data_IF_301359578669
#
_entry.id   IF_301359578669
#
_cell.length_a   1.000
_cell.length_b   1.000
_cell.length_c   1.000
_cell.angle_alpha   90.00
_cell.angle_beta   90.00
_cell.angle_gamma   90.00
#
_symmetry.space_group_name_H-M   'P 1'
#
loop_
_entity.id
_entity.type
_entity.pdbx_description
1 polymer ?
#
# COMPACT_ATOMS: atom_id res chain seq x y z
N UNK A 1 -40.91 -9.13 -0.81
CA UNK A 1 -39.80 -9.64 -0.07
C UNK A 1 -38.96 -9.59 -1.85
N UNK A 2 -38.09 -7.90 -2.13
CA UNK A 2 -38.01 -7.69 -3.36
C UNK A 2 -36.14 -7.35 -3.00
N UNK A 3 -35.82 -8.80 -3.97
CA UNK A 3 -33.98 -9.07 -3.74
C UNK A 3 -33.54 -7.70 -4.42
N UNK A 4 -33.17 -6.73 -3.80
CA UNK A 4 -32.02 -5.97 -4.22
C UNK A 4 -30.77 -6.63 -4.35
N UNK A 5 -30.64 -6.94 -5.67
CA UNK A 5 -29.44 -7.54 -6.22
C UNK A 5 -28.38 -6.52 -6.17
N UNK A 6 -27.16 -6.97 -5.52
CA UNK A 6 -26.05 -6.38 -5.52
C UNK A 6 -25.33 -5.97 -7.11
N UNK A 7 -26.17 -6.60 -8.30
CA UNK A 7 -25.13 -6.10 -9.25
C UNK A 7 -25.79 -4.82 -10.25
N UNK A 8 -24.31 -3.83 -10.26
CA UNK A 8 -24.42 -3.02 -10.66
C UNK A 8 -23.62 -3.72 -12.07
N UNK A 9 -23.74 -3.47 -13.41
CA UNK A 9 -23.38 -3.99 -14.49
C UNK A 9 -21.76 -3.84 -14.36
N UNK A 10 -21.48 -5.43 -14.93
CA UNK A 10 -19.97 -5.07 -14.88
C UNK A 10 -19.51 -4.40 -15.51
N UNK A 11 -18.25 -3.78 -15.20
CA UNK A 11 -17.25 -2.83 -15.74
C UNK A 11 -16.83 -3.10 -16.99
N UNK A 12 -17.27 -3.27 -18.38
CA UNK A 12 -16.61 -3.93 -19.51
C UNK A 12 -15.04 -2.63 -19.76
N UNK A 13 -14.35 -3.61 -18.80
CA UNK A 13 -12.74 -2.70 -19.77
C UNK A 13 -12.62 -3.15 -20.90
N UNK A 14 -12.49 -1.81 -21.55
CA UNK A 14 -12.34 -1.96 -23.41
C UNK A 14 -10.81 -2.93 -23.29
N UNK A 15 -9.84 -3.48 -24.16
CA UNK A 15 -8.43 -3.55 -24.29
C UNK A 15 -7.82 -2.61 -24.80
N UNK A 16 -8.21 -1.06 -24.70
CA UNK A 16 -7.64 0.08 -24.50
C UNK A 16 -7.38 1.01 -23.20
N UNK A 17 -8.45 0.65 -22.69
CA UNK A 17 -8.44 1.39 -20.92
C UNK A 17 -7.44 0.46 -20.25
N UNK A 18 -7.13 -1.24 -20.82
CA UNK A 18 -6.16 -1.70 -19.90
C UNK A 18 -4.62 -1.61 -20.80
N UNK A 19 -4.54 -1.42 -21.95
CA UNK A 19 -3.31 -0.37 -22.77
C UNK A 19 -2.92 1.01 -22.28
N UNK A 20 -3.98 1.75 -22.32
CA UNK A 20 -3.87 3.46 -22.13
C UNK A 20 -2.64 3.78 -20.85
N UNK A 21 -2.80 2.92 -19.72
CA UNK A 21 -2.14 3.12 -18.76
C UNK A 21 -1.36 2.86 -18.29
N UNK A 22 0.04 2.36 -19.42
CA UNK A 22 1.67 1.55 -19.61
C UNK A 22 2.20 3.22 -19.29
N UNK A 23 1.74 4.52 -20.20
CA UNK A 23 2.62 5.49 -20.23
C UNK A 23 2.54 6.95 -19.10
N UNK A 24 0.92 7.14 -18.73
CA UNK A 24 0.82 7.77 -17.53
C UNK A 24 1.24 8.02 -15.95
N UNK A 25 1.60 6.63 -15.83
CA UNK A 25 1.71 6.07 -14.44
C UNK A 25 3.54 6.67 -14.17
N UNK A 26 4.44 7.24 -15.24
CA UNK A 26 5.56 7.13 -14.93
C UNK A 26 6.09 8.47 -14.54
N UNK A 27 5.30 9.58 -15.46
CA UNK A 27 4.83 11.03 -14.60
C UNK A 27 5.25 11.29 -13.38
N UNK A 28 4.79 10.73 -12.69
CA UNK A 28 3.83 11.17 -11.35
C UNK A 28 4.91 11.02 -10.07
N UNK A 29 5.96 10.86 -10.12
CA UNK A 29 7.54 10.73 -9.39
C UNK A 29 7.37 12.22 -9.67
N UNK A 30 8.16 12.96 -9.40
CA UNK A 30 8.83 14.28 -9.94
C UNK A 30 10.65 13.89 -9.19
N UNK A 31 10.90 12.97 -10.14
CA UNK A 31 12.29 12.54 -9.80
C UNK A 31 13.42 13.68 -9.76
N UNK A 32 13.09 14.88 -9.80
CA UNK A 32 13.96 16.34 -10.45
C UNK A 32 14.15 17.26 -9.01
N UNK A 33 13.08 16.92 -8.18
CA UNK A 33 13.53 17.62 -6.89
C UNK A 33 14.11 17.13 -5.59
N UNK A 34 14.90 15.85 -6.06
CA UNK A 34 15.26 15.75 -4.53
C UNK A 34 16.62 15.91 -4.63
N UNK A 35 17.48 16.23 -5.41
CA UNK A 35 19.08 16.74 -5.71
C UNK A 35 19.05 18.20 -6.00
N UNK A 36 18.62 19.19 -5.77
CA UNK A 36 18.24 20.41 -5.70
C UNK A 36 18.17 21.46 -4.09
N UNK A 37 19.31 20.63 -3.47
CA UNK A 37 19.44 21.61 -2.13
C UNK A 37 20.85 21.86 -2.69
N UNK A 38 21.08 23.16 -3.46
CA UNK A 38 22.07 23.86 -3.56
C UNK A 38 22.37 24.62 -2.03
N UNK A 39 22.91 24.33 -1.38
CA UNK A 39 23.48 25.01 0.01
C UNK A 39 23.59 26.47 -0.77
N UNK A 40 23.17 27.98 -0.18
CA UNK A 40 23.97 28.72 -1.01
C UNK A 40 25.15 28.99 -0.34
N UNK A 41 26.56 29.26 -0.81
CA UNK A 41 27.62 29.25 0.06
C UNK A 41 27.73 30.73 1.21
N UNK A 42 27.70 30.67 1.98
CA UNK A 42 27.81 31.40 3.09
C UNK A 42 29.15 32.63 2.84
N UNK A 43 29.31 33.33 2.63
CA UNK A 43 30.66 34.20 3.04
C UNK A 43 30.63 34.17 4.34
N UNK A 44 31.75 34.50 5.04
CA UNK A 44 32.09 34.61 6.45
C UNK A 44 31.34 36.24 6.85
N UNK A 45 30.81 35.98 7.16
CA UNK A 45 30.54 37.61 7.75
C UNK A 45 29.82 37.73 9.08
N UNK A 46 30.27 38.24 9.54
CA UNK A 46 30.85 38.20 11.23
C UNK A 46 29.89 39.25 11.99
N UNK A 47 28.71 38.27 12.06
CA UNK A 47 27.42 38.77 12.72
C UNK A 47 26.93 38.13 13.33
N UNK A 48 27.60 38.26 14.72
CA UNK A 48 26.92 37.89 16.51
C UNK A 48 25.41 37.44 16.10
N UNK A 49 25.14 36.43 16.40
CA UNK A 49 23.44 36.16 16.11
C UNK A 49 22.65 36.51 17.95
N UNK A 50 22.03 38.14 17.55
CA UNK A 50 21.80 38.32 18.69
C UNK A 50 20.69 37.71 18.87
N UNK A 51 20.29 36.47 19.80
CA UNK A 51 18.88 35.87 19.89
C UNK A 51 18.43 37.37 21.29
N UNK A 52 17.58 37.85 19.80
CA UNK A 52 16.41 38.86 21.33
C UNK A 52 15.76 37.85 21.92
N UNK A 53 15.94 37.92 23.67
CA UNK A 53 15.05 37.36 24.59
C UNK A 53 14.56 37.99 24.48
N UNK A 54 12.84 37.84 24.30
CA UNK A 54 12.00 38.55 25.08
C UNK A 54 11.56 39.18 26.10
N UNK A 55 11.98 40.58 26.31
CA UNK A 55 11.82 40.66 28.13
C UNK A 55 10.99 41.02 28.21
N UNK A 56 10.25 41.22 29.68
CA UNK A 56 9.04 42.02 30.44
C UNK A 56 9.55 43.53 30.35
N UNK A 57 8.90 44.27 30.48
CA UNK A 57 8.98 46.07 30.83
C UNK A 57 10.22 46.24 31.76
N UNK A 58 10.22 45.23 32.45
CA UNK A 58 11.24 44.95 33.74
C UNK A 58 12.56 44.71 33.03
N UNK A 59 12.91 43.95 31.94
CA UNK A 59 14.15 43.59 31.22
C UNK A 59 14.20 41.91 31.47
N UNK A 60 13.71 41.46 32.58
CA UNK A 60 13.49 39.85 33.26
C UNK A 60 12.97 39.32 31.81
N UNK A 61 13.72 37.79 31.53
CA UNK A 61 13.46 37.13 30.37
C UNK A 61 11.80 36.59 31.23
N UNK A 62 11.00 36.78 30.30
CA UNK A 62 9.83 36.33 30.20
C UNK A 62 9.65 34.81 29.66
N UNK A 63 8.98 33.80 31.10
CA UNK A 63 9.20 32.45 30.80
C UNK A 63 7.43 32.72 30.18
N UNK A 64 7.79 31.39 29.38
CA UNK A 64 6.48 30.96 28.56
C UNK A 64 5.48 30.79 30.03
N UNK A 65 4.14 31.28 29.54
CA UNK A 65 3.31 30.86 30.18
C UNK A 65 3.22 28.97 30.72
N UNK A 66 2.04 28.91 31.39
CA UNK A 66 2.34 27.40 31.83
C UNK A 66 0.85 26.66 30.59
N UNK A 67 0.56 27.90 29.93
CA UNK A 67 -0.86 27.13 28.70
C UNK A 67 0.32 27.30 27.34
N UNK A 68 1.06 27.90 27.62
CA UNK A 68 2.35 28.05 26.42
C UNK A 68 3.03 26.19 26.34
N UNK A 69 3.70 25.96 27.34
CA UNK A 69 4.71 25.11 28.14
C UNK A 69 3.59 23.78 27.78
N UNK A 70 2.32 23.47 28.18
CA UNK A 70 1.85 22.58 28.10
C UNK A 70 1.12 21.79 26.76
N UNK A 71 0.70 23.27 25.59
CA UNK A 71 0.89 23.07 23.95
C UNK A 71 2.29 22.63 23.54
N UNK A 72 2.81 23.37 23.82
CA UNK A 72 4.26 22.65 23.12
C UNK A 72 4.78 21.28 23.57
N UNK A 73 3.95 21.03 24.50
CA UNK A 73 4.92 19.07 25.42
C UNK A 73 3.62 18.46 24.93
N UNK A 74 2.42 18.76 24.54
CA UNK A 74 1.62 17.77 23.65
C UNK A 74 2.18 17.74 22.12
N UNK A 75 2.44 18.86 21.84
CA UNK A 75 2.41 18.80 20.16
C UNK A 75 3.60 18.42 19.99
N UNK A 76 5.08 17.98 21.03
CA UNK A 76 5.79 17.13 21.13
C UNK A 76 5.24 15.49 21.23
N UNK A 77 4.62 15.38 22.07
CA UNK A 77 4.37 13.82 22.03
C UNK A 77 3.70 13.29 21.12
N UNK A 78 2.51 14.47 20.54
CA UNK A 78 1.49 13.61 19.33
C UNK A 78 2.66 13.74 18.24
N UNK A 79 3.64 14.79 17.88
CA UNK A 79 4.56 14.52 16.78
C UNK A 79 5.23 13.27 16.97
N UNK A 80 6.14 13.23 18.10
CA UNK A 80 6.93 11.84 18.45
C UNK A 80 6.11 10.49 18.41
N UNK A 81 4.83 10.37 18.61
CA UNK A 81 3.80 9.62 18.65
C UNK A 81 3.80 9.14 16.89
N UNK A 82 3.30 10.05 16.39
CA UNK A 82 3.25 9.67 14.63
C UNK A 82 4.17 9.71 14.26
N UNK A 83 5.91 9.80 14.37
CA UNK A 83 7.19 9.48 13.84
C UNK A 83 7.12 8.10 13.91
N UNK A 84 6.75 7.67 15.61
CA UNK A 84 7.28 6.06 16.23
C UNK A 84 5.97 5.66 15.19
N UNK A 85 5.16 5.53 15.49
CA UNK A 85 3.91 4.55 14.28
C UNK A 85 4.28 4.85 12.77
N UNK A 86 4.79 5.61 12.21
CA UNK A 86 5.52 5.88 11.06
C UNK A 86 6.82 4.86 10.80
N UNK A 87 7.40 4.82 11.52
CA UNK A 87 8.75 4.47 11.51
C UNK A 87 7.97 2.47 12.03
N UNK A 88 7.42 2.38 12.55
CA UNK A 88 6.42 1.04 12.87
C UNK A 88 5.76 0.00 11.74
N UNK A 89 5.28 1.21 11.06
CA UNK A 89 4.40 0.65 10.11
C UNK A 89 5.90 0.32 8.87
N UNK A 90 6.13 1.10 8.43
CA UNK A 90 7.46 1.14 7.49
C UNK A 90 8.49 -0.10 8.04
N UNK A 91 8.68 0.10 9.05
CA UNK A 91 9.90 -1.16 9.48
C UNK A 91 9.25 -2.48 9.12
N UNK A 92 8.11 -2.92 9.58
CA UNK A 92 6.79 -3.86 9.89
C UNK A 92 6.72 -4.79 8.36
N UNK A 93 6.07 -3.25 7.22
CA UNK A 93 5.90 -3.82 5.75
C UNK A 93 7.86 -3.92 5.50
N UNK A 94 8.82 -3.07 5.73
CA UNK A 94 10.09 -3.56 5.09
C UNK A 94 10.42 -5.14 5.68
N UNK A 95 10.34 -5.17 6.68
CA UNK A 95 10.90 -6.74 7.30
C UNK A 95 9.82 -7.89 6.59
N UNK A 96 8.69 -7.60 6.43
CA UNK A 96 7.61 -8.58 5.93
C UNK A 96 7.55 -9.27 4.21
N UNK A 97 8.06 -8.22 3.91
CA UNK A 97 8.07 -7.81 2.51
C UNK A 97 9.64 -8.31 1.61
N UNK A 98 10.75 -7.98 2.70
CA UNK A 98 12.02 -8.04 2.32
C UNK A 98 11.94 -9.84 2.89
N UNK A 99 11.49 -10.48 4.17
CA UNK A 99 11.49 -11.60 4.06
C UNK A 99 10.87 -12.47 2.80
N UNK A 100 10.23 -12.37 2.50
CA UNK A 100 8.99 -12.69 1.36
C UNK A 100 9.69 -12.88 0.22
N UNK A 101 10.36 -11.69 -0.39
CA UNK A 101 10.68 -11.07 -1.25
C UNK A 101 12.04 -11.96 -1.46
N UNK A 102 12.50 -12.46 -0.07
CA UNK A 102 14.21 -13.39 -0.38
C UNK A 102 13.52 -14.56 -0.12
N UNK A 103 12.26 -15.37 0.30
CA UNK A 103 12.08 -16.59 0.24
C UNK A 103 11.65 -16.66 -1.54
N UNK A 104 11.17 -16.15 -2.15
CA UNK A 104 10.74 -15.47 -3.37
C UNK A 104 11.85 -15.94 -4.47
N UNK A 105 13.09 -15.36 -3.77
CA UNK A 105 14.41 -15.61 -4.59
C UNK A 105 14.93 -16.48 -4.53
N UNK A 106 14.83 -16.93 -3.34
CA UNK A 106 15.53 -18.39 -2.98
C UNK A 106 14.75 -19.86 -3.32
N UNK A 107 13.26 -19.65 -3.67
CA UNK A 107 12.76 -20.81 -4.10
C UNK A 107 12.17 -20.72 -5.80
N UNK A 108 12.20 -19.57 -6.28
CA UNK A 108 11.85 -19.14 -7.73
C UNK A 108 12.78 -18.23 -8.05
N UNK A 109 14.13 -18.68 -8.61
CA UNK A 109 15.25 -18.14 -8.50
C UNK A 109 14.87 -17.62 -10.01
N UNK A 110 14.56 -16.72 -10.74
CA UNK A 110 14.40 -15.49 -11.83
C UNK A 110 12.78 -14.59 -11.38
N UNK A 111 11.68 -15.29 -11.11
CA UNK A 111 10.67 -14.57 -10.47
C UNK A 111 10.48 -13.03 -10.65
N UNK A 112 11.73 -12.70 -10.49
CA UNK A 112 11.91 -11.26 -10.20
C UNK A 112 13.23 -10.51 -10.71
N UNK A 113 13.37 -11.62 -11.89
CA UNK A 113 14.37 -10.84 -12.87
C UNK A 113 13.96 -9.83 -13.74
N UNK A 114 14.93 -8.90 -13.49
CA UNK A 114 14.28 -7.63 -14.56
C UNK A 114 13.25 -6.24 -13.96
N UNK A 115 13.04 -7.61 -12.51
CA UNK A 115 11.87 -6.04 -11.71
C UNK A 115 12.39 -4.86 -11.00
N UNK A 116 13.43 -4.61 -11.01
CA UNK A 116 14.42 -4.09 -9.87
C UNK A 116 14.19 -2.21 -10.02
N UNK A 117 13.62 -1.84 -11.19
CA UNK A 117 13.21 -0.40 -11.19
C UNK A 117 11.21 -0.51 -11.18
N UNK A 118 11.15 -1.49 -10.94
CA UNK A 118 9.47 -1.61 -10.61
C UNK A 118 9.27 -1.85 -8.96
N UNK A 119 10.29 -2.64 -8.42
CA UNK A 119 10.39 -2.67 -6.86
C UNK A 119 10.99 -1.89 -6.30
N UNK A 120 11.84 -0.83 -6.36
CA UNK A 120 12.40 0.49 -6.13
C UNK A 120 11.09 1.13 -6.23
N UNK A 121 10.09 1.20 -7.02
CA UNK A 121 8.94 1.97 -7.30
C UNK A 121 7.81 1.79 -6.41
N UNK A 122 7.65 0.16 -6.40
CA UNK A 122 7.10 -0.59 -4.78
C UNK A 122 7.06 0.30 -3.39
N UNK A 123 8.73 -0.16 -3.23
CA UNK A 123 9.07 0.20 -1.96
C UNK A 123 8.95 1.60 -1.74
N UNK A 124 8.85 2.60 -2.73
CA UNK A 124 9.08 4.17 -2.30
C UNK A 124 7.43 4.44 -2.13
N UNK A 125 6.57 3.93 -3.00
CA UNK A 125 5.20 4.06 -3.16
C UNK A 125 4.25 3.85 -1.40
N UNK A 126 5.11 2.63 -1.26
CA UNK A 126 4.80 1.91 0.37
C UNK A 126 5.75 2.29 1.46
N UNK A 127 6.27 3.00 1.26
CA UNK A 127 7.16 4.15 2.51
C UNK A 127 6.12 5.29 2.20
N UNK A 128 5.27 5.84 1.47
CA UNK A 128 4.75 7.17 1.37
C UNK A 128 3.70 6.59 2.44
N UNK A 129 2.72 5.24 1.78
CA UNK A 129 1.57 5.18 1.92
C UNK A 129 2.12 4.84 3.86
N UNK A 130 3.31 4.34 4.26
CA UNK A 130 3.46 3.88 5.75
C UNK A 130 3.37 5.09 6.63
N UNK A 131 3.66 6.41 5.96
CA UNK A 131 3.38 7.60 6.71
C UNK A 131 1.71 8.05 6.77
N UNK A 132 1.42 7.73 5.67
CA UNK A 132 -0.49 8.04 5.83
C UNK A 132 -1.42 7.44 6.60
N UNK A 133 -0.86 5.77 6.87
CA UNK A 133 -1.22 4.94 8.22
C UNK A 133 -0.71 5.17 9.57
N UNK A 134 1.03 5.86 9.50
CA UNK A 134 1.49 6.05 10.64
C UNK A 134 1.27 7.11 11.03
N UNK A 135 0.66 8.34 10.56
CA UNK A 135 0.26 9.42 11.65
C UNK A 135 -0.86 9.57 12.16
N UNK A 136 -2.08 8.60 11.82
CA UNK A 136 -3.55 8.81 12.48
C UNK A 136 -3.44 7.74 13.48
N UNK A 137 -2.56 6.78 13.31
CA UNK A 137 -2.54 5.48 14.29
C UNK A 137 -1.41 6.34 15.55
N UNK A 138 -0.70 7.13 15.17
CA UNK A 138 0.55 7.78 16.14
C UNK A 138 -0.58 8.39 16.93
N UNK A 139 -1.28 9.42 16.15
CA UNK A 139 -2.36 10.58 16.97
C UNK A 139 -3.04 9.52 17.95
N UNK A 140 -3.89 8.31 17.30
CA UNK A 140 -4.96 7.47 18.18
C UNK A 140 -3.70 7.08 19.45
N UNK A 141 -2.33 6.39 19.07
CA UNK A 141 -1.67 5.87 20.15
C UNK A 141 -1.72 6.79 21.16
N UNK A 142 -1.57 8.22 20.88
CA UNK A 142 -0.88 9.03 22.03
C UNK A 142 -2.50 9.27 22.66
N UNK A 143 -3.71 9.58 22.13
CA UNK A 143 -4.59 9.84 22.54
C UNK A 143 -5.53 9.01 23.84
N UNK A 144 -5.05 7.22 23.11
CA UNK A 144 -5.26 6.48 23.64
C UNK A 144 -4.49 6.14 25.31
N UNK A 145 -3.29 6.37 25.44
CA UNK A 145 -2.66 6.53 26.60
C UNK A 145 -2.56 7.90 27.39
N UNK A 146 -2.81 9.27 27.00
CA UNK A 146 -3.05 10.10 27.41
C UNK A 146 -4.77 10.22 27.41
N UNK A 147 -5.63 9.73 27.17
CA UNK A 147 -6.97 10.11 27.48
C UNK A 147 -7.92 9.36 27.60
N UNK A 148 -7.55 8.10 26.83
CA UNK A 148 -7.99 6.96 26.57
C UNK A 148 -9.25 7.12 25.67
N UNK A 149 -9.03 7.86 24.75
CA UNK A 149 -9.89 8.08 23.49
C UNK A 149 -10.38 7.06 22.61
N UNK A 150 -9.73 6.17 22.80
CA UNK A 150 -10.40 4.18 21.96
C UNK A 150 -10.65 3.11 22.96
N UNK A 151 -11.21 2.11 22.81
CA UNK A 151 -11.99 0.97 23.21
C UNK A 151 -10.13 0.25 23.22
N UNK A 152 -9.45 0.47 23.29
CA UNK A 152 -8.01 -0.60 23.14
C UNK A 152 -7.92 -0.35 24.62
N UNK A 153 -7.64 -2.14 25.01
CA UNK A 153 -6.89 -2.64 26.49
C UNK A 153 -6.16 -2.97 26.89
N UNK A 154 -5.31 -3.29 27.73
CA UNK A 154 -4.03 -3.90 27.98
C UNK A 154 -4.20 -4.95 28.88
N UNK A 155 -5.33 -5.17 29.78
CA UNK A 155 -5.59 -6.17 30.83
C UNK A 155 -6.33 -7.17 30.03
N UNK A 156 -5.87 -8.11 29.74
CA UNK A 156 -6.81 -9.12 29.12
C UNK A 156 -7.65 -9.86 29.78
N UNK A 157 -7.83 -9.49 31.42
CA UNK A 157 -8.92 -10.23 32.13
C UNK A 157 -9.73 -8.90 32.12
N UNK A 158 -9.93 -8.01 31.83
CA UNK A 158 -10.27 -6.48 31.70
C UNK A 158 -12.33 -6.80 30.91
N UNK A 159 -12.05 -8.29 30.15
CA UNK A 159 -13.37 -9.15 29.13
C UNK A 159 -12.58 -10.41 29.21
N UNK A 160 -14.19 -11.18 29.22
CA UNK A 160 -14.00 -12.46 29.16
C UNK A 160 -13.01 -12.92 28.03
N UNK A 161 -12.36 -14.28 28.48
CA UNK A 161 -10.82 -14.33 27.41
C UNK A 161 -11.80 -14.71 25.93
N UNK A 162 -13.44 -15.54 25.99
CA UNK A 162 -13.12 -15.63 24.44
C UNK A 162 -13.63 -14.47 23.46
N UNK A 163 -13.58 -13.26 24.46
CA UNK A 163 -13.85 -12.22 23.67
C UNK A 163 -12.62 -11.63 23.00
N UNK A 164 -11.06 -12.01 23.35
CA UNK A 164 -10.15 -11.46 22.64
C UNK A 164 -10.14 -12.36 21.06
N UNK A 165 -10.62 -13.41 21.09
CA UNK A 165 -10.70 -14.32 19.38
C UNK A 165 -11.58 -13.64 18.90
N UNK A 166 -12.87 -13.53 19.48
CA UNK A 166 -13.96 -12.60 18.66
C UNK A 166 -13.44 -11.73 18.34
N UNK A 167 -13.06 -10.84 18.83
CA UNK A 167 -12.46 -9.28 18.69
C UNK A 167 -11.91 -9.13 17.06
N UNK A 168 -10.28 -10.09 16.97
CA UNK A 168 -10.15 -10.70 16.05
C UNK A 168 -10.68 -10.69 14.88
N UNK A 169 -11.77 -11.73 14.96
CA UNK A 169 -12.34 -12.08 13.93
C UNK A 169 -13.26 -10.84 13.33
N UNK A 170 -13.74 -10.45 14.60
CA UNK A 170 -14.67 -8.79 14.04
C UNK A 170 -13.86 -8.34 13.75
N UNK A 171 -12.80 -7.86 14.01
CA UNK A 171 -11.71 -6.80 12.86
C UNK A 171 -11.62 -6.96 12.00
N UNK A 172 -11.21 -8.35 11.35
CA UNK A 172 -10.56 -8.87 10.28
C UNK A 172 -12.02 -9.38 8.75
N UNK A 173 -13.28 -9.27 9.44
CA UNK A 173 -14.33 -9.11 8.78
C UNK A 173 -14.77 -7.93 8.12
N UNK A 174 -14.70 -6.72 9.34
CA UNK A 174 -15.14 -5.50 9.17
C UNK A 174 -13.99 -4.86 8.25
N UNK A 175 -12.68 -5.11 8.50
CA UNK A 175 -11.53 -4.59 7.42
C UNK A 175 -12.00 -5.31 6.22
N UNK A 176 -12.13 -6.91 6.22
CA UNK A 176 -12.49 -7.19 4.56
C UNK A 176 -13.68 -6.66 3.97
N UNK A 177 -14.48 -6.27 4.91
CA UNK A 177 -15.85 -5.47 4.21
C UNK A 177 -15.70 -4.30 3.81
N UNK A 178 -15.16 -3.39 4.69
CA UNK A 178 -14.93 -2.09 4.40
C UNK A 178 -13.37 -1.99 2.84
N UNK A 179 -12.63 -2.78 3.02
CA UNK A 179 -11.75 -3.17 1.93
C UNK A 179 -12.09 -3.60 0.54
N UNK A 180 -13.04 -4.79 0.60
CA UNK A 180 -14.04 -5.37 -0.07
C UNK A 180 -15.12 -4.18 -1.32
N UNK A 181 -15.57 -2.90 -0.27
CA UNK A 181 -16.35 -2.04 -1.25
C UNK A 181 -15.59 -0.78 -1.66
N UNK A 182 -14.64 -0.39 -0.93
CA UNK A 182 -13.47 0.65 -1.36
C UNK A 182 -12.97 0.13 -2.65
N UNK A 183 -12.28 -1.12 -2.26
CA UNK A 183 -11.65 -1.46 -3.84
C UNK A 183 -12.47 -1.66 -4.72
N UNK A 184 -13.60 -1.92 -4.80
CA UNK A 184 -14.77 -2.22 -5.73
C UNK A 184 -14.98 -1.04 -6.23
N UNK A 185 -15.13 0.06 -5.27
CA UNK A 185 -15.45 1.25 -6.07
C UNK A 185 -14.06 2.11 -6.42
N UNK A 186 -13.08 1.96 -6.20
CA UNK A 186 -11.69 1.90 -6.89
C UNK A 186 -11.51 1.83 -8.18
N UNK A 187 -12.36 0.18 -8.10
CA UNK A 187 -12.10 -0.15 -9.72
C UNK A 187 -13.56 0.45 -11.04
N UNK A 188 -14.27 1.91 -10.06
CA UNK A 188 -14.71 2.51 -11.19
C UNK A 188 -13.87 3.41 -12.55
N UNK A 189 -14.35 3.15 -13.76
CA UNK A 189 -13.59 3.72 -14.30
C UNK A 189 -13.21 5.31 -14.15
N UNK A 190 -13.83 5.63 -13.75
CA UNK A 190 -13.66 7.33 -13.26
C UNK A 190 -12.67 7.20 -12.40
N UNK A 191 -12.50 6.38 -11.58
CA UNK A 191 -11.94 6.47 -10.02
C UNK A 191 -10.58 5.83 -10.67
N UNK A 192 -10.63 4.88 -11.02
CA UNK A 192 -9.25 3.73 -11.19
C UNK A 192 -8.02 4.79 -11.51
N UNK A 193 -8.03 5.29 -12.40
CA UNK A 193 -6.97 6.17 -12.99
C UNK A 193 -6.20 7.23 -11.33
N UNK A 194 -6.96 8.24 -10.86
CA UNK A 194 -6.80 8.98 -9.76
C UNK A 194 -6.41 7.88 -8.68
N UNK A 195 -6.70 7.01 -8.01
CA UNK A 195 -6.96 6.39 -6.96
C UNK A 195 -6.18 5.19 -7.03
N UNK A 196 -6.13 4.08 -8.39
CA UNK A 196 -5.97 3.18 -7.60
C UNK A 196 -4.81 2.26 -9.16
N UNK A 197 -4.50 3.17 -9.77
CA UNK A 197 -3.87 2.90 -11.29
C UNK A 197 -2.33 2.79 -10.72
N UNK A 198 -1.97 3.21 -9.55
CA UNK A 198 -0.55 3.01 -8.98
C UNK A 198 0.02 2.01 -8.75
N UNK A 199 -1.38 1.42 -7.92
CA UNK A 199 -0.97 -0.26 -7.16
C UNK A 199 -1.52 -1.39 -8.51
N UNK A 200 -2.03 -1.11 -9.80
CA UNK A 200 -2.31 -1.77 -10.96
C UNK A 200 -0.71 -1.79 -11.46
N UNK A 201 0.06 -1.12 -11.35
CA UNK A 201 1.24 -0.86 -12.22
C UNK A 201 2.45 -1.98 -12.07
N UNK A 202 1.92 -2.74 -10.69
CA UNK A 202 2.79 -3.74 -10.36
C UNK A 202 2.25 -4.87 -11.78
N UNK A 203 3.34 -5.30 -12.42
CA UNK A 203 2.83 -5.94 -13.43
C UNK A 203 4.52 -6.82 -13.66
N UNK A 204 4.28 -8.05 -13.38
CA UNK A 204 3.61 -8.96 -12.04
C UNK A 204 3.67 -7.95 -10.84
N UNK A 205 3.08 -8.17 -10.01
CA UNK A 205 3.07 -8.03 -8.92
C UNK A 205 4.43 -8.91 -7.87
N UNK A 206 5.19 -7.69 -7.11
CA UNK A 206 6.20 -8.49 -6.08
C UNK A 206 5.32 -8.15 -4.84
N UNK A 207 6.36 -8.92 -3.94
CA UNK A 207 5.89 -9.03 -2.34
C UNK A 207 6.51 -7.62 -1.83
N UNK A 208 6.76 -6.99 -2.55
CA UNK A 208 7.19 -4.91 -2.82
C UNK A 208 5.71 -4.22 -2.61
N UNK A 209 4.57 -4.68 -3.33
CA UNK A 209 3.48 -4.18 -4.03
C UNK A 209 2.56 -3.85 -3.14
N UNK A 210 3.21 -5.18 -1.84
CA UNK A 210 1.49 -5.28 -0.67
C UNK A 210 1.11 -3.65 -0.03
N UNK A 211 1.86 -2.60 -0.45
CA UNK A 211 1.12 -1.27 0.06
C UNK A 211 1.54 0.19 -1.03
N UNK A 212 1.91 -0.38 -2.51
CA UNK A 212 2.27 0.24 -3.26
C UNK A 212 0.80 0.97 -3.54
N UNK A 213 0.44 2.13 -3.33
CA UNK A 213 -0.78 2.87 -2.84
C UNK A 213 -0.51 4.27 -3.34
N UNK A 214 -1.14 4.82 -3.94
CA UNK A 214 -1.38 6.23 -4.33
C UNK A 214 -1.77 6.43 -3.23
N UNK A 215 -1.62 7.97 -2.65
CA UNK A 215 -2.42 8.47 -1.43
C UNK A 215 -3.92 8.69 -1.18
N UNK A 216 -4.45 8.47 -2.39
CA UNK A 216 -6.27 8.55 -2.12
C UNK A 216 -6.47 7.06 -1.75
N UNK A 217 -6.13 6.08 -2.28
CA UNK A 217 -6.01 4.48 -1.85
C UNK A 217 -5.51 4.50 -0.16
N UNK A 218 -4.65 5.23 -0.05
CA UNK A 218 -3.53 4.76 1.41
C UNK A 218 -4.57 5.44 2.60
N UNK A 219 -5.41 6.76 2.21
CA UNK A 219 -5.80 7.61 2.92
C UNK A 219 -7.61 6.42 3.09
N UNK A 220 -8.06 6.00 2.16
CA UNK A 220 -9.16 5.15 2.08
C UNK A 220 -9.01 3.64 2.86
N UNK A 221 -7.87 3.27 2.87
CA UNK A 221 -7.23 1.99 3.87
C UNK A 221 -6.81 2.53 5.31
N UNK A 222 -6.60 3.65 5.60
CA UNK A 222 -6.05 3.88 6.50
C UNK A 222 -7.24 4.58 7.56
N UNK A 223 -8.73 4.81 7.17
CA UNK A 223 -9.40 5.12 8.02
C UNK A 223 -10.14 3.92 8.45
N UNK A 224 -10.42 2.94 8.34
CA UNK A 224 -10.55 1.72 8.65
C UNK A 224 -10.76 0.79 10.23
N UNK A 225 -8.68 0.99 10.53
CA UNK A 225 -8.63 0.71 12.14
C UNK A 225 -8.55 1.45 13.08
N UNK A 226 -8.54 3.16 12.71
CA UNK A 226 -9.21 4.35 13.07
C UNK A 226 -10.14 4.35 13.58
N UNK A 227 -11.17 3.81 12.55
CA UNK A 227 -12.38 3.71 13.26
C UNK A 227 -12.84 2.77 14.00
N UNK A 228 -12.56 1.38 13.85
CA UNK A 228 -12.59 0.41 14.06
C UNK A 228 -12.05 0.11 16.43
N UNK A 229 -10.84 0.96 16.40
CA UNK A 229 -10.50 1.03 17.27
C UNK A 229 -11.42 2.06 18.53
N UNK A 230 -11.65 2.80 18.15
CA UNK A 230 -12.88 3.87 18.36
C UNK A 230 -14.10 3.54 18.76
N UNK A 231 -14.42 2.40 18.21
CA UNK A 231 -15.67 1.92 18.11
C UNK A 231 -15.84 0.16 18.80
N UNK A 232 -14.84 -0.36 18.93
CA UNK A 232 -14.62 -1.75 19.20
C UNK A 232 -14.16 -1.84 20.15
N UNK A 233 -14.02 -2.58 21.43
CA UNK A 233 -12.61 -2.98 22.27
C UNK A 233 -12.34 -4.38 21.31
N UNK A 234 -11.09 -3.93 21.65
CA UNK A 234 -9.68 -5.16 21.49
C UNK A 234 -8.83 -5.08 22.64
N UNK A 235 -8.15 -5.97 22.58
CA UNK A 235 -6.80 -6.65 23.59
C UNK A 235 -5.86 -6.03 22.39
N UNK A 236 -4.88 -5.14 23.08
CA UNK A 236 -3.81 -4.67 22.11
C UNK A 236 -2.96 -5.66 21.73
N UNK A 237 -2.52 -6.74 22.22
CA UNK A 237 -2.30 -7.97 21.56
C UNK A 237 -2.58 -8.76 20.45
N UNK A 238 -4.24 -8.20 20.58
CA UNK A 238 -5.19 -8.75 19.17
C UNK A 238 -5.05 -8.11 18.47
N UNK A 239 -4.55 -6.46 18.73
CA UNK A 239 -4.74 -5.57 17.54
C UNK A 239 -3.22 -5.69 17.04
N UNK A 240 -2.49 -6.18 17.81
CA UNK A 240 -0.94 -5.96 16.97
C UNK A 240 -0.97 -7.34 16.14
N UNK A 241 -1.43 -8.80 16.48
CA UNK A 241 -1.84 -9.83 15.70
C UNK A 241 -3.05 -9.38 14.50
N UNK A 242 -3.66 -8.68 14.29
CA UNK A 242 -4.71 -8.18 13.09
C UNK A 242 -3.85 -7.60 12.45
N UNK A 243 -2.95 -6.75 13.08
CA UNK A 243 -2.06 -5.60 12.13
C UNK A 243 -1.01 -6.08 11.59
N UNK A 244 -0.78 -7.49 11.89
CA UNK A 244 0.50 -8.41 11.52
C UNK A 244 -0.19 -9.22 10.57
N UNK A 245 -1.15 -10.20 10.85
CA UNK A 245 -1.71 -10.87 9.45
C UNK A 245 -2.13 -9.96 8.18
N UNK A 246 -2.92 -8.61 8.92
CA UNK A 246 -3.08 -7.99 7.39
C UNK A 246 -1.56 -7.73 6.45
N UNK A 247 -0.52 -7.20 7.22
CA UNK A 247 0.46 -7.08 6.78
C UNK A 247 1.05 -8.11 5.29
N UNK A 248 1.20 -9.80 6.71
CA UNK A 248 1.41 -10.75 6.17
C UNK A 248 0.46 -11.46 4.95
N UNK A 249 -0.95 -11.04 5.01
CA UNK A 249 -1.79 -11.27 3.89
C UNK A 249 -1.64 -10.47 3.02
N UNK A 250 -1.61 -9.45 2.91
CA UNK A 250 -1.22 -7.93 1.70
C UNK A 250 -0.10 -8.68 0.92
N UNK A 251 1.27 -8.97 1.96
CA UNK A 251 2.51 -9.46 1.09
C UNK A 251 2.16 -10.51 0.45
N UNK A 252 1.78 -11.50 1.00
CA UNK A 252 1.43 -13.09 0.19
C UNK A 252 0.54 -12.99 -0.97
N UNK A 253 -0.41 -12.28 -0.93
CA UNK A 253 -1.09 -11.62 -1.85
C UNK A 253 -0.48 -11.26 -3.44
N UNK A 254 0.55 -10.82 -3.33
CA UNK A 254 1.53 -10.28 -4.26
C UNK A 254 2.40 -10.80 -4.93
N UNK A 255 2.84 -11.51 -3.92
CA UNK A 255 4.64 -12.16 -4.27
C UNK A 255 4.30 -13.40 -5.24
N UNK A 256 3.70 -13.11 -6.13
CA UNK A 256 3.61 -14.10 -7.45
C UNK A 256 3.70 -15.50 -7.55
N UNK A 257 3.60 -15.90 -6.56
CA UNK A 257 3.37 -17.50 -6.44
C UNK A 257 2.36 -18.16 -5.11
N UNK A 258 1.81 -18.93 -5.22
CA UNK A 258 1.27 -19.07 -4.20
C UNK A 258 2.04 -19.84 -2.73
N UNK A 259 1.86 -19.33 -1.87
CA UNK A 259 2.73 -20.04 -0.45
C UNK A 259 1.70 -20.94 -0.04
N UNK A 260 0.28 -20.54 0.07
CA UNK A 260 -0.33 -21.35 0.96
C UNK A 260 -0.59 -23.29 0.41
N UNK A 261 -0.88 -23.88 1.33
CA UNK A 261 -1.61 -25.32 0.98
C UNK A 261 -2.59 -25.35 0.31
N UNK A 262 -2.44 -26.32 -0.90
CA UNK A 262 -3.77 -26.47 -1.59
C UNK A 262 -5.00 -26.72 -0.56
N UNK A 263 -5.10 -26.80 0.47
CA UNK A 263 -6.18 -27.23 1.21
C UNK A 263 -6.78 -25.73 2.06
N UNK A 264 -5.74 -24.94 1.57
CA UNK A 264 -6.30 -23.55 2.66
C UNK A 264 -7.21 -22.71 0.91
N UNK A 265 -7.37 -22.98 0.29
CA UNK A 265 -7.35 -22.09 -1.05
C UNK A 265 -8.12 -23.00 -2.47
N UNK A 266 -8.15 -24.61 -2.40
CA UNK A 266 -8.90 -25.34 -3.07
C UNK A 266 -9.54 -26.24 -2.19
N UNK A 267 -11.04 -26.87 -2.30
CA UNK A 267 -12.07 -27.59 -1.53
C UNK A 267 -12.89 -26.76 -0.57
N UNK A 268 -13.68 -27.43 0.17
CA UNK A 268 -15.17 -26.56 0.93
C UNK A 268 -14.56 -25.83 2.07
N UNK A 269 -13.34 -25.94 2.73
CA UNK A 269 -13.05 -24.91 3.81
C UNK A 269 -12.09 -23.62 3.14
N UNK A 270 -11.14 -24.26 2.15
CA UNK A 270 -10.42 -23.14 2.02
C UNK A 270 -11.07 -22.55 0.58
N UNK A 271 -11.96 -22.85 -0.05
CA UNK A 271 -13.18 -21.81 -0.77
C UNK A 271 -13.35 -20.26 -0.07
N UNK A 272 -12.99 -20.28 1.38
CA UNK A 272 -13.73 -19.14 1.58
C UNK A 272 -12.22 -18.00 1.75
N UNK A 273 -11.40 -18.59 1.54
CA UNK A 273 -10.10 -17.82 1.75
C UNK A 273 -9.57 -16.77 0.36
N UNK A 274 -9.05 -15.84 0.48
CA UNK A 274 -8.48 -15.18 -0.84
C UNK A 274 -7.10 -15.63 -0.66
N UNK A 275 -6.51 -15.62 -1.78
CA UNK A 275 -4.69 -16.51 -1.65
C UNK A 275 -4.18 -15.41 -2.80
N UNK A 276 -2.97 -15.42 -3.04
CA UNK A 276 -1.84 -15.27 -4.14
C UNK A 276 -2.82 -15.39 -5.22
N UNK A 277 -3.03 -16.64 -5.82
CA UNK A 277 -3.72 -17.13 -6.66
C UNK A 277 -5.09 -16.23 -6.88
N UNK A 278 -5.64 -15.71 -6.04
CA UNK A 278 -7.18 -15.23 -6.33
C UNK A 278 -6.96 -13.92 -6.69
N UNK A 279 -6.02 -13.30 -5.77
CA UNK A 279 -5.72 -11.82 -6.27
C UNK A 279 -4.48 -11.72 -7.38
N UNK A 280 -3.91 -12.62 -7.94
CA UNK A 280 -3.46 -12.66 -9.64
C UNK A 280 -4.76 -11.87 -10.53
N UNK A 281 -5.51 -13.11 -9.96
CA UNK A 281 -6.85 -13.09 -11.30
C UNK A 281 -7.28 -11.78 -11.50
N UNK A 282 -7.05 -11.23 -9.90
CA UNK A 282 -7.66 -9.72 -9.66
C UNK A 282 -6.79 -8.57 -10.80
N UNK A 283 -4.96 -8.89 -10.58
CA UNK A 283 -4.14 -8.09 -11.16
C UNK A 283 -4.61 -8.18 -12.63
N UNK A 284 -5.03 -9.60 -13.13
CA UNK A 284 -5.22 -9.94 -14.61
C UNK A 284 -6.38 -9.64 -14.87
N UNK A 285 -7.58 -8.94 -14.22
CA UNK A 285 -8.36 -8.87 -15.23
C UNK A 285 -9.94 -7.76 -14.45
N UNK A 286 -8.88 -6.89 -13.46
CA UNK A 286 -9.88 -5.75 -12.58
C UNK A 286 -11.16 -6.00 -12.31
N UNK A 287 -12.22 -6.36 -12.87
CA UNK A 287 -13.72 -6.80 -12.70
C UNK A 287 -13.72 -8.16 -11.71
N UNK A 288 -13.00 -8.12 -10.71
CA UNK A 288 -13.17 -9.55 -10.03
C UNK A 288 -12.16 -9.96 -8.52
N UNK A 289 -12.79 -10.73 -7.55
CA UNK A 289 -11.90 -10.57 -6.60
C UNK A 289 -11.39 -9.52 -5.66
N UNK A 290 -12.13 -9.26 -5.35
CA UNK A 290 -11.81 -7.88 -4.88
C UNK A 290 -11.70 -7.85 -3.34
N UNK A 291 -12.04 -8.88 -2.46
CA UNK A 291 -11.57 -9.04 -1.24
C UNK A 291 -10.01 -9.52 -0.79
N UNK A 292 -9.82 -9.40 0.88
CA UNK A 292 -8.39 -9.45 1.19
C UNK A 292 -8.21 -10.45 1.48
N UNK A 293 -9.33 -10.94 2.67
CA UNK A 293 -9.13 -12.34 3.35
C UNK A 293 -9.76 -13.51 2.92
N UNK A 294 -10.91 -12.78 2.74
CA UNK A 294 -11.98 -13.55 2.59
C UNK A 294 -12.83 -13.62 1.01
N UNK A 295 -13.67 -14.51 0.23
CA UNK A 295 -14.23 -14.57 -0.67
C UNK A 295 -15.74 -14.47 -0.25
N UNK A 296 -16.09 -14.12 0.75
CA UNK A 296 -17.09 -13.67 0.97
C UNK A 296 -18.20 -12.73 0.63
N UNK A 297 -17.59 -11.35 0.15
CA UNK A 297 -18.50 -10.52 -0.23
C UNK A 297 -18.26 -10.65 -2.16
N UNK A 298 -16.87 -11.47 -2.29
CA UNK A 298 -16.83 -11.73 -3.74
C UNK A 298 -18.25 -12.74 -4.36
N UNK A 299 -18.16 -13.72 -3.32
CA UNK A 299 -19.79 -14.79 -3.38
C UNK A 299 -21.01 -14.03 -4.09
N UNK A 300 -21.01 -13.64 -2.73
CA UNK A 300 -22.07 -12.87 -2.19
C UNK A 300 -22.69 -12.02 -3.58
N UNK A 301 -21.44 -10.88 -4.04
CA UNK A 301 -21.87 -10.14 -5.20
C UNK A 301 -21.15 -10.40 -6.46
N UNK A 302 -21.18 -12.36 -6.65
CA UNK A 302 -20.66 -12.45 -7.85
C UNK A 302 -19.87 -12.25 -8.59
N UNK A 303 -18.68 -11.45 -8.10
CA UNK A 303 -17.58 -10.87 -8.46
C UNK A 303 -16.84 -11.97 -8.34
N UNK A 304 -16.72 -13.22 -7.17
CA UNK A 304 -15.85 -14.19 -7.44
C UNK A 304 -15.46 -15.36 -8.72
N UNK A 305 -14.27 -15.30 -9.59
CA UNK A 305 -13.74 -15.30 -10.57
C UNK A 305 -12.83 -16.70 -10.42
N UNK A 306 -12.89 -17.25 -8.98
CA UNK A 306 -11.43 -18.46 -8.95
C UNK A 306 -10.12 -18.12 -8.42
N UNK A 307 -9.37 -18.82 -8.80
CA UNK A 307 -7.97 -18.51 -9.20
C UNK A 307 -7.04 -18.17 -9.97
N UNK A 308 -6.28 -17.36 -10.42
CA UNK A 308 -5.14 -17.02 -11.61
C UNK A 308 -3.98 -18.28 -11.97
N UNK A 309 -3.79 -17.86 -13.35
CA UNK A 309 -2.59 -18.84 -13.90
C UNK A 309 -1.23 -17.93 -13.67
N UNK A 310 -0.39 -18.45 -12.74
CA UNK A 310 0.76 -17.64 -12.61
C UNK A 310 1.92 -17.61 -13.75
N UNK A 311 1.84 -19.12 -14.40
CA UNK A 311 2.40 -19.45 -15.15
C UNK A 311 2.76 -18.42 -16.39
N UNK A 312 0.96 -17.81 -16.88
CA UNK A 312 0.45 -17.35 -17.52
C UNK A 312 1.17 -16.20 -17.75
N UNK A 313 0.89 -15.64 -16.25
CA UNK A 313 1.15 -14.50 -16.35
C UNK A 313 2.27 -13.82 -16.53
N UNK A 314 3.35 -14.38 -16.03
CA UNK A 314 4.43 -14.32 -15.73
C UNK A 314 5.65 -14.51 -17.41
N UNK A 315 5.16 -15.60 -18.34
CA UNK A 315 5.31 -15.65 -19.58
C UNK A 315 4.48 -14.32 -20.60
N UNK A 316 3.73 -13.42 -19.99
CA UNK A 316 2.81 -12.89 -20.92
C UNK A 316 4.09 -11.27 -20.19
N UNK A 317 4.52 -11.06 -19.11
CA UNK A 317 5.06 -10.40 -18.37
C UNK A 317 6.44 -10.32 -19.05
N UNK A 318 7.21 -11.44 -19.59
CA UNK A 318 8.91 -11.68 -19.82
C UNK A 318 8.71 -11.13 -21.36
N UNK A 319 7.60 -11.68 -22.02
CA UNK A 319 7.35 -11.35 -23.43
C UNK A 319 7.26 -9.70 -23.98
N UNK A 320 6.79 -9.30 -22.73
CA UNK A 320 6.63 -7.73 -22.39
C UNK A 320 7.62 -6.65 -22.57
N UNK A 321 8.64 -7.26 -21.78
CA UNK A 321 9.74 -7.12 -21.48
C UNK A 321 11.01 -7.28 -22.53
N UNK A 322 10.73 -8.53 -23.51
CA UNK A 322 11.58 -8.84 -24.11
C UNK A 322 11.60 -7.39 -25.15
N UNK A 323 10.04 -7.41 -25.69
CA UNK A 323 9.65 -6.40 -27.12
C UNK A 323 9.99 -4.90 -26.87
N UNK A 324 10.25 -4.41 -25.45
CA UNK A 324 10.60 -3.42 -25.39
C UNK A 324 11.80 -3.01 -24.85
N UNK A 325 12.70 -4.32 -25.12
CA UNK A 325 14.09 -4.41 -25.27
C UNK A 325 15.14 -4.49 -26.71
N UNK A 326 13.98 -4.36 -27.33
CA UNK A 326 14.67 -4.71 -28.79
C UNK A 326 15.18 -3.33 -29.47
N UNK A 327 16.71 -3.76 -30.51
CA UNK A 327 16.96 -2.41 -30.84
C UNK A 327 16.23 -1.71 -32.04
N UNK A 328 16.26 -0.05 -31.81
CA UNK A 328 15.52 0.65 -32.32
C UNK A 328 16.47 -0.22 -33.98
N UNK A 329 15.63 -0.45 -34.85
CA UNK A 329 16.47 -0.51 -36.60
C UNK A 329 16.97 0.44 -36.40
N UNK A 330 18.11 0.54 -36.83
CA UNK A 330 19.22 1.78 -37.65
C UNK A 330 18.84 1.88 -38.70
N UNK A 331 18.41 3.42 -38.93
CA UNK A 331 18.16 3.61 -40.30
C UNK A 331 19.53 3.33 -41.20
N UNK A 332 20.01 1.92 -41.42
CA UNK A 332 21.25 2.25 -42.33
C UNK A 332 20.57 3.00 -43.83
N UNK A 333 21.29 4.29 -44.01
CA UNK A 333 20.91 4.88 -45.45
C UNK A 333 21.34 3.63 -46.31
N UNK A 334 20.38 3.52 -47.41
CA UNK A 334 20.95 3.18 -48.82
C UNK A 334 21.69 4.14 -49.70
N UNK A 335 22.71 4.35 -49.74
CA UNK A 335 23.59 5.03 -50.62
C UNK A 335 24.50 4.46 -51.57
N UNK A 336 23.91 4.15 -52.97
CA UNK A 336 24.89 3.96 -53.83
C UNK A 336 25.45 2.63 -54.58
N UNK A 337 23.97 2.63 -55.48
CA UNK A 337 24.59 1.71 -56.72
C UNK A 337 23.81 1.84 -57.85
N UNK A 338 24.06 3.32 -58.46
CA UNK A 338 24.29 3.88 -59.77
C UNK A 338 25.27 2.66 -60.35
N UNK A 339 25.01 2.14 -61.81
CA UNK A 339 25.82 2.07 -63.15
C UNK A 339 25.88 0.40 -63.21
N UNK A 340 25.43 0.24 -64.40
CA UNK A 340 25.83 0.15 -65.73
C UNK A 340 24.85 -0.83 -66.20
N UNK A 341 24.32 -0.48 -67.26
CA UNK A 341 23.95 -0.83 -68.46
C UNK A 341 24.80 -0.33 -70.12
N UNK A 342 25.33 -1.07 -70.63
CA UNK A 342 25.42 -0.81 -72.00
C UNK A 342 26.19 -1.44 -72.25
N UNK A 343 26.09 -2.68 -73.25
CA UNK A 343 26.31 -3.52 -74.09
C UNK A 343 25.67 -5.13 -74.42
#
# INVERSE_FOLDING_TARGET
MASTSCRPPAAQWTPDQVRGDEGDVAGFIPTDHLLALRTPRRRPGTGAFHQSRVTNGCGHPVSPTPTIRYTTRMLLAVTLSALAMTLIVGVRYLIVSGAFAAATRLKHPGLYRGLDAQMRREIAWSLASAAIYGVPAGILAWGWKAHGWTRIYDDVHARPLWYVPLSVVVYLFLHDTWFYWTHRWMHRPAVFKAAHAVHHASRPPTAWAAMAFHPIEAVTGAVVIPLLVLLIPIHIGALGFVLGLMTVMGVTNHMGWEVFPRFMWGGPLGGWLITASHHQRHHEQYGCNYGLYFRFWDRLCGTDRGVGDFARAHAKAARAHAGAGGPAAGGGGDAGRRADRAA
#
